data_IF_794717179851
#
_entry.id   IF_794717179851
#
_cell.length_a   1.000
_cell.length_b   1.000
_cell.length_c   1.000
_cell.angle_alpha   90.00
_cell.angle_beta   90.00
_cell.angle_gamma   90.00
#
_symmetry.space_group_name_H-M   'P 1'
#
loop_
_entity.id
_entity.type
_entity.pdbx_description
1 polymer ?
#
# COMPACT_ATOMS: atom_id res chain seq x y z
N UNK A 1 58.45 27.14 -15.90
CA UNK A 1 59.50 26.00 -16.09
C UNK A 1 59.54 25.52 -15.93
N UNK A 2 60.46 24.02 -16.45
CA UNK A 2 60.36 22.20 -16.61
C UNK A 2 58.87 21.95 -16.86
N UNK A 3 58.92 21.35 -18.30
CA UNK A 3 59.65 20.34 -19.60
C UNK A 3 59.29 19.03 -18.73
N UNK A 4 58.55 18.51 -20.22
CA UNK A 4 58.85 17.13 -20.58
C UNK A 4 57.47 16.68 -21.35
N UNK A 5 57.99 16.93 -22.65
CA UNK A 5 58.55 15.84 -23.87
C UNK A 5 56.86 14.71 -24.16
N UNK A 6 56.46 14.86 -25.34
CA UNK A 6 56.55 13.93 -26.37
C UNK A 6 56.57 12.87 -25.86
N UNK A 7 55.78 11.90 -26.60
CA UNK A 7 55.75 11.22 -27.93
C UNK A 7 54.51 10.08 -28.44
N UNK A 8 53.76 10.73 -29.53
CA UNK A 8 53.64 10.40 -31.17
C UNK A 8 53.86 9.10 -31.22
N UNK A 9 52.07 8.54 -31.57
CA UNK A 9 51.18 7.36 -31.58
C UNK A 9 52.24 6.81 -33.11
N UNK A 10 53.27 6.01 -33.13
CA UNK A 10 53.94 5.07 -33.86
C UNK A 10 53.22 3.68 -34.12
N UNK A 11 52.56 3.82 -35.06
CA UNK A 11 51.88 1.85 -35.84
C UNK A 11 53.56 1.20 -35.81
N UNK A 12 52.74 0.28 -35.42
CA UNK A 12 54.12 -1.11 -35.34
C UNK A 12 52.76 -2.13 -36.03
N UNK A 13 53.26 -2.50 -37.85
CA UNK A 13 52.86 -3.60 -38.24
C UNK A 13 53.02 -4.67 -37.51
N UNK A 14 52.25 -5.22 -36.95
CA UNK A 14 51.86 -6.98 -36.87
C UNK A 14 51.69 -7.38 -37.83
N UNK A 15 52.73 -8.09 -38.28
CA UNK A 15 53.07 -9.54 -39.55
C UNK A 15 51.60 -10.50 -38.92
N UNK A 16 50.65 -11.01 -40.03
CA UNK A 16 50.01 -11.85 -40.08
C UNK A 16 50.69 -13.17 -40.54
N UNK A 17 51.41 -13.39 -39.88
CA UNK A 17 51.48 -15.42 -39.46
C UNK A 17 50.22 -15.75 -40.00
N UNK A 18 49.88 -16.26 -41.42
CA UNK A 18 49.62 -17.63 -41.68
C UNK A 18 49.93 -18.62 -41.09
N UNK A 19 48.54 -18.97 -40.11
CA UNK A 19 48.51 -20.09 -39.49
C UNK A 19 47.95 -21.15 -40.65
N UNK A 20 48.37 -22.10 -41.37
CA UNK A 20 47.59 -23.14 -42.14
C UNK A 20 46.47 -23.79 -41.83
N UNK A 21 45.27 -23.71 -42.00
CA UNK A 21 44.31 -24.54 -41.54
C UNK A 21 44.39 -25.66 -41.21
N UNK A 22 45.27 -26.56 -40.22
CA UNK A 22 45.37 -27.77 -40.22
C UNK A 22 44.20 -28.93 -40.55
N UNK A 23 44.53 -29.90 -42.09
CA UNK A 23 43.80 -30.69 -42.40
C UNK A 23 43.27 -31.25 -41.47
N UNK A 24 41.55 -31.43 -41.53
CA UNK A 24 40.57 -31.95 -40.61
C UNK A 24 41.30 -33.77 -41.09
N UNK A 25 41.70 -33.87 -39.72
CA UNK A 25 42.24 -35.30 -39.98
C UNK A 25 40.86 -36.12 -40.16
N UNK A 26 40.34 -36.94 -41.67
CA UNK A 26 39.55 -37.63 -41.46
C UNK A 26 40.02 -38.86 -40.20
N UNK A 27 39.31 -38.60 -39.44
CA UNK A 27 39.15 -40.00 -38.10
C UNK A 27 38.19 -40.71 -38.98
N UNK A 28 38.33 -42.45 -39.28
CA UNK A 28 37.36 -42.80 -39.96
C UNK A 28 36.56 -43.44 -38.85
N UNK A 29 35.28 -42.13 -38.68
CA UNK A 29 33.93 -42.88 -37.81
C UNK A 29 33.95 -44.01 -38.32
N UNK A 30 34.36 -45.27 -37.33
CA UNK A 30 33.78 -46.79 -37.46
C UNK A 30 32.65 -45.76 -36.45
N UNK A 31 31.52 -46.50 -38.02
CA UNK A 31 29.62 -46.32 -37.09
C UNK A 31 29.92 -48.10 -36.53
N UNK A 32 30.40 -48.04 -35.18
CA UNK A 32 29.78 -48.96 -34.07
C UNK A 32 28.84 -48.32 -33.30
N UNK A 33 27.85 -48.06 -33.98
CA UNK A 33 26.17 -47.81 -32.91
C UNK A 33 25.64 -49.32 -32.88
N UNK A 34 26.02 -49.33 -31.09
CA UNK A 34 25.78 -50.13 -30.51
C UNK A 34 24.91 -49.39 -29.26
N UNK A 35 23.72 -48.39 -30.04
CA UNK A 35 22.45 -47.81 -29.04
C UNK A 35 21.88 -49.03 -29.19
N UNK A 36 21.18 -49.57 -28.36
CA UNK A 36 20.19 -50.46 -27.94
C UNK A 36 19.02 -50.18 -28.92
N UNK A 37 19.31 -50.94 -30.46
CA UNK A 37 17.96 -50.83 -31.18
C UNK A 37 17.08 -51.56 -30.79
N UNK A 38 15.78 -50.63 -30.20
CA UNK A 38 14.90 -51.08 -30.08
C UNK A 38 14.52 -52.44 -31.02
N UNK A 39 13.48 -53.23 -30.13
CA UNK A 39 13.59 -55.05 -30.78
C UNK A 39 12.70 -54.18 -32.13
N UNK A 40 12.82 -55.00 -33.36
CA UNK A 40 12.49 -54.73 -34.62
C UNK A 40 10.45 -54.89 -34.59
N UNK A 41 10.05 -55.16 -33.74
CA UNK A 41 8.37 -55.70 -33.42
C UNK A 41 8.34 -54.55 -32.98
N UNK A 42 9.07 -53.50 -31.61
CA UNK A 42 8.63 -52.33 -31.28
C UNK A 42 8.80 -51.25 -32.27
N UNK A 43 9.47 -50.76 -33.21
CA UNK A 43 9.62 -50.22 -34.50
C UNK A 43 8.77 -50.45 -35.39
N UNK A 44 8.08 -51.44 -35.88
CA UNK A 44 7.32 -52.03 -36.50
C UNK A 44 6.19 -51.78 -35.96
N UNK A 45 5.85 -51.91 -34.81
CA UNK A 45 4.63 -50.93 -34.11
C UNK A 45 4.32 -49.82 -34.32
N UNK A 46 5.71 -48.62 -34.26
CA UNK A 46 5.41 -47.16 -33.92
C UNK A 46 5.27 -47.00 -35.24
N UNK A 47 5.62 -47.62 -36.19
CA UNK A 47 5.32 -47.09 -37.77
C UNK A 47 3.55 -47.33 -37.63
N UNK A 48 2.75 -48.79 -37.51
CA UNK A 48 1.56 -48.99 -37.75
C UNK A 48 0.88 -47.79 -37.00
N UNK A 49 1.47 -47.45 -35.87
CA UNK A 49 1.04 -46.72 -34.99
C UNK A 49 0.84 -44.87 -36.13
N UNK A 50 1.74 -44.71 -36.17
CA UNK A 50 1.86 -43.41 -36.90
C UNK A 50 1.01 -43.81 -37.76
N UNK A 51 0.31 -44.73 -38.78
CA UNK A 51 -0.83 -44.01 -39.94
C UNK A 51 -1.68 -43.36 -39.41
N UNK A 52 -2.80 -42.78 -40.02
CA UNK A 52 -4.08 -42.44 -39.52
C UNK A 52 -4.90 -43.67 -39.54
N UNK A 53 -5.70 -43.23 -38.36
CA UNK A 53 -6.83 -44.44 -38.55
C UNK A 53 -6.92 -44.91 -36.52
N UNK A 54 -8.02 -45.75 -36.32
CA UNK A 54 -8.08 -45.78 -34.84
C UNK A 54 -7.95 -47.18 -34.91
N UNK A 55 -8.19 -47.92 -35.83
CA UNK A 55 -8.31 -49.80 -35.97
C UNK A 55 -7.37 -50.48 -36.66
N UNK A 56 -6.70 -51.25 -35.76
CA UNK A 56 -5.50 -51.87 -36.03
C UNK A 56 -5.87 -52.83 -37.75
N UNK A 57 -7.07 -53.31 -38.35
CA UNK A 57 -7.78 -53.17 -39.37
C UNK A 57 -7.35 -52.41 -40.36
N UNK A 58 -7.92 -51.13 -39.71
CA UNK A 58 -7.82 -50.12 -41.06
C UNK A 58 -6.36 -49.80 -41.29
N UNK A 59 -5.27 -49.86 -40.40
CA UNK A 59 -3.88 -49.74 -40.34
C UNK A 59 -3.28 -50.08 -40.89
N UNK A 60 -3.77 -51.76 -40.70
CA UNK A 60 -2.96 -52.75 -41.93
C UNK A 60 -3.31 -52.85 -42.98
N UNK A 61 -4.50 -52.52 -43.06
CA UNK A 61 -5.70 -52.31 -44.54
C UNK A 61 -4.98 -51.34 -45.33
N UNK A 62 -4.34 -49.94 -44.95
CA UNK A 62 -3.76 -49.22 -45.35
C UNK A 62 -2.26 -49.41 -45.99
N UNK A 63 -1.55 -49.69 -44.63
CA UNK A 63 -0.43 -50.27 -45.63
C UNK A 63 -0.46 -51.12 -46.48
N UNK A 64 -1.40 -52.61 -46.41
CA UNK A 64 -1.58 -53.87 -47.09
C UNK A 64 -1.96 -53.40 -48.84
N UNK A 65 -2.94 -52.82 -48.63
CA UNK A 65 -3.25 -51.34 -49.59
C UNK A 65 -2.07 -50.98 -50.56
N UNK A 66 -1.91 -49.84 -49.77
CA UNK A 66 -0.50 -49.55 -50.52
C UNK A 66 0.63 -50.14 -51.08
N UNK A 67 0.84 -51.06 -50.00
CA UNK A 67 2.41 -51.84 -50.89
C UNK A 67 1.48 -52.56 -51.69
N UNK A 68 0.32 -53.13 -51.68
CA UNK A 68 -0.52 -54.35 -52.76
C UNK A 68 -0.78 -53.04 -54.17
N UNK A 69 -0.72 -51.94 -54.37
CA UNK A 69 -1.11 -50.78 -55.28
C UNK A 69 0.08 -50.97 -55.55
N UNK A 70 1.15 -50.46 -55.10
CA UNK A 70 2.37 -49.90 -55.52
C UNK A 70 3.14 -51.39 -56.12
N UNK A 71 3.16 -52.43 -55.90
CA UNK A 71 3.55 -53.78 -56.58
C UNK A 71 2.74 -53.89 -57.59
N UNK A 72 1.66 -53.61 -57.50
CA UNK A 72 0.82 -53.86 -59.25
C UNK A 72 1.15 -52.47 -59.90
N UNK A 73 1.14 -51.22 -59.27
CA UNK A 73 1.44 -50.57 -60.47
C UNK A 73 2.76 -50.55 -61.21
N UNK A 74 3.92 -51.22 -60.32
CA UNK A 74 5.45 -52.29 -61.14
C UNK A 74 5.08 -53.27 -62.07
N UNK A 75 4.09 -54.06 -61.22
CA UNK A 75 4.27 -54.97 -62.17
C UNK A 75 3.21 -55.06 -64.00
N UNK A 76 2.50 -53.93 -63.37
CA UNK A 76 1.79 -53.54 -64.72
C UNK A 76 2.42 -52.81 -65.69
N UNK A 77 3.58 -52.19 -65.17
CA UNK A 77 4.58 -50.76 -65.73
C UNK A 77 3.67 -49.86 -66.32
N UNK A 78 2.78 -49.93 -65.03
CA UNK A 78 1.79 -48.33 -64.66
C UNK A 78 2.68 -47.39 -64.46
N UNK A 79 3.61 -47.57 -63.64
CA UNK A 79 4.41 -46.70 -63.70
C UNK A 79 5.80 -46.89 -64.11
N UNK A 80 6.66 -46.22 -65.21
CA UNK A 80 7.67 -46.38 -65.75
C UNK A 80 8.92 -45.82 -65.29
N UNK A 81 10.11 -46.45 -64.80
CA UNK A 81 11.41 -46.15 -64.31
C UNK A 81 11.97 -45.10 -65.54
N UNK A 82 11.70 -43.72 -65.51
CA UNK A 82 12.21 -43.03 -66.67
C UNK A 82 13.31 -41.77 -65.67
N UNK A 83 13.68 -40.81 -66.64
CA UNK A 83 14.99 -39.92 -65.84
C UNK A 83 14.02 -38.94 -65.10
N UNK A 84 12.72 -38.32 -65.33
CA UNK A 84 11.80 -38.01 -64.48
C UNK A 84 11.82 -38.46 -63.54
N UNK A 85 11.83 -39.58 -62.98
CA UNK A 85 11.57 -40.51 -61.52
C UNK A 85 13.19 -39.81 -60.50
N UNK A 86 13.81 -39.55 -61.03
CA UNK A 86 15.41 -39.20 -60.41
C UNK A 86 15.18 -37.81 -60.13
N UNK A 87 14.85 -36.79 -60.99
CA UNK A 87 13.68 -35.53 -60.77
C UNK A 87 13.51 -35.72 -59.57
N UNK A 88 12.12 -36.19 -59.71
CA UNK A 88 10.81 -36.56 -58.42
C UNK A 88 11.93 -36.74 -57.46
N UNK A 89 12.54 -38.19 -57.15
CA UNK A 89 13.47 -38.34 -55.96
C UNK A 89 14.57 -37.28 -55.34
N UNK A 90 15.19 -36.78 -56.28
CA UNK A 90 15.72 -35.05 -56.09
C UNK A 90 14.97 -34.34 -55.16
N UNK A 91 13.44 -33.80 -56.15
CA UNK A 91 12.87 -32.96 -55.57
C UNK A 91 12.21 -33.49 -54.05
N UNK A 92 11.76 -34.26 -53.92
CA UNK A 92 11.00 -35.25 -52.66
C UNK A 92 12.33 -35.18 -51.59
N UNK A 93 13.31 -35.39 -51.82
CA UNK A 93 14.36 -35.17 -50.81
C UNK A 93 14.68 -34.07 -50.40
N UNK A 94 14.54 -32.93 -51.21
CA UNK A 94 14.77 -31.35 -51.02
C UNK A 94 13.76 -30.84 -50.70
N UNK A 95 12.56 -30.67 -50.76
CA UNK A 95 10.77 -30.82 -50.16
C UNK A 95 11.10 -31.27 -48.43
N UNK A 96 11.45 -32.71 -48.35
CA UNK A 96 11.54 -32.91 -46.93
C UNK A 96 12.07 -32.69 -46.18
N UNK A 97 14.02 -32.25 -46.69
CA UNK A 97 15.01 -31.54 -45.89
C UNK A 97 14.51 -30.15 -45.62
N UNK A 98 13.85 -29.46 -46.39
CA UNK A 98 13.04 -28.07 -46.64
C UNK A 98 12.37 -28.25 -45.00
N UNK A 99 11.07 -29.03 -45.37
CA UNK A 99 10.15 -29.32 -44.59
C UNK A 99 10.15 -29.42 -43.22
N UNK A 100 11.68 -30.20 -42.62
CA UNK A 100 11.93 -29.82 -41.69
C UNK A 100 12.57 -28.90 -41.08
N UNK A 101 13.68 -28.27 -41.87
CA UNK A 101 14.18 -27.00 -41.54
C UNK A 101 12.69 -25.70 -41.43
N UNK A 102 12.01 -25.84 -42.01
CA UNK A 102 11.16 -24.58 -42.01
C UNK A 102 9.98 -24.53 -41.18
N UNK A 103 9.25 -26.23 -40.69
CA UNK A 103 8.40 -26.44 -39.55
C UNK A 103 8.77 -25.79 -38.35
N UNK A 104 9.43 -25.46 -37.79
CA UNK A 104 9.95 -25.06 -36.49
C UNK A 104 9.70 -23.24 -36.76
N UNK A 105 10.27 -23.16 -37.35
CA UNK A 105 10.39 -21.62 -37.10
C UNK A 105 9.05 -20.76 -37.69
N UNK A 106 8.16 -21.49 -38.60
CA UNK A 106 6.87 -21.08 -38.85
C UNK A 106 5.97 -21.29 -37.93
N UNK A 107 6.67 -22.42 -36.43
CA UNK A 107 5.19 -22.89 -36.10
C UNK A 107 5.40 -21.79 -34.85
N UNK A 108 6.80 -21.77 -34.21
CA UNK A 108 7.45 -20.25 -33.53
C UNK A 108 6.88 -18.52 -33.72
N UNK A 109 6.70 -18.56 -34.95
CA UNK A 109 6.20 -17.44 -35.72
C UNK A 109 5.04 -17.11 -35.15
N UNK A 110 4.00 -18.30 -35.89
CA UNK A 110 2.87 -18.44 -35.29
C UNK A 110 2.16 -18.32 -34.00
N UNK A 111 2.73 -19.12 -32.82
CA UNK A 111 2.71 -18.70 -31.75
C UNK A 111 3.03 -17.70 -31.07
N UNK A 112 3.68 -17.09 -31.57
CA UNK A 112 4.44 -15.85 -31.18
C UNK A 112 3.28 -14.76 -31.46
N UNK A 113 2.44 -14.72 -32.75
CA UNK A 113 1.65 -13.93 -33.27
C UNK A 113 0.47 -13.95 -32.72
N UNK A 114 -0.14 -15.61 -32.10
CA UNK A 114 -1.45 -15.33 -31.51
C UNK A 114 -1.08 -15.55 -29.89
N UNK A 115 -0.30 -15.19 -29.19
CA UNK A 115 0.38 -15.19 -27.55
C UNK A 115 0.20 -13.75 -27.56
N UNK A 116 0.66 -12.45 -28.56
CA UNK A 116 0.98 -10.84 -28.49
C UNK A 116 -0.60 -10.77 -28.99
N UNK A 117 -1.23 -11.47 -29.86
CA UNK A 117 -2.40 -11.10 -29.75
C UNK A 117 -3.46 -11.04 -28.69
N UNK A 118 -2.99 -12.19 -27.90
CA UNK A 118 -4.05 -12.71 -26.64
C UNK A 118 -3.44 -11.88 -25.53
N UNK A 119 -2.38 -11.38 -25.60
CA UNK A 119 -1.73 -10.51 -24.52
C UNK A 119 -2.29 -9.15 -24.84
N UNK A 120 -2.21 -8.39 -25.78
CA UNK A 120 -2.85 -7.33 -26.27
C UNK A 120 -4.21 -7.02 -25.44
N UNK A 121 -4.95 -8.25 -26.14
CA UNK A 121 -6.54 -8.15 -25.81
C UNK A 121 -6.80 -8.36 -24.41
N UNK A 122 -6.10 -8.91 -23.62
CA UNK A 122 -6.12 -9.41 -22.10
C UNK A 122 -5.60 -7.67 -21.16
N UNK A 123 -4.35 -7.44 -21.71
CA UNK A 123 -4.59 -6.39 -21.24
C UNK A 123 -5.17 -5.39 -21.48
N UNK A 124 -6.07 -5.10 -22.68
CA UNK A 124 -6.79 -3.99 -23.13
C UNK A 124 -8.32 -4.20 -22.00
N UNK A 125 -8.57 -5.61 -21.99
CA UNK A 125 -9.98 -5.93 -21.14
C UNK A 125 -9.32 -5.90 -19.47
N UNK A 126 -8.05 -5.71 -18.91
CA UNK A 126 -8.36 -5.09 -17.66
C UNK A 126 -7.48 -3.58 -17.59
N UNK A 127 -7.27 -2.88 -18.85
CA UNK A 127 -6.93 -1.24 -18.71
C UNK A 127 -8.53 -1.01 -18.34
N UNK A 128 -9.36 -1.35 -19.28
CA UNK A 128 -10.40 -1.05 -19.47
C UNK A 128 -11.32 -0.94 -18.44
N UNK A 129 -11.68 -2.50 -17.81
CA UNK A 129 -12.14 -2.62 -16.31
C UNK A 129 -11.19 -1.82 -15.33
N UNK A 130 -9.86 -1.29 -15.22
CA UNK A 130 -9.14 -0.45 -14.08
C UNK A 130 -9.82 0.94 -14.38
N UNK A 131 -9.75 1.42 -15.84
CA UNK A 131 -10.67 3.16 -16.13
C UNK A 131 -12.02 2.57 -15.74
N UNK A 132 -12.85 2.19 -16.22
CA UNK A 132 -14.23 1.98 -15.21
C UNK A 132 -14.54 2.27 -13.81
N UNK A 133 -13.37 1.34 -12.99
CA UNK A 133 -13.38 1.33 -11.74
C UNK A 133 -12.81 3.00 -11.55
N UNK A 134 -11.98 3.41 -11.90
CA UNK A 134 -11.45 4.94 -11.68
C UNK A 134 -12.13 5.69 -12.41
N UNK A 135 -13.36 5.32 -13.02
CA UNK A 135 -14.69 6.25 -13.11
C UNK A 135 -15.52 6.41 -12.20
N UNK A 136 -16.11 4.90 -11.86
CA UNK A 136 -17.09 4.57 -10.65
C UNK A 136 -16.41 5.78 -8.96
N UNK A 137 -14.99 5.52 -8.99
CA UNK A 137 -14.50 6.07 -7.52
C UNK A 137 -14.36 7.68 -7.88
N UNK A 138 -14.41 7.70 -8.90
CA UNK A 138 -14.71 9.45 -9.25
C UNK A 138 -15.63 9.88 -9.33
N UNK A 139 -16.99 9.29 -9.82
CA UNK A 139 -18.43 9.72 -9.35
C UNK A 139 -18.76 9.08 -8.17
N UNK A 140 -17.89 8.26 -7.91
CA UNK A 140 -18.52 7.83 -6.02
C UNK A 140 -18.38 9.09 -4.95
N UNK A 141 -17.29 9.65 -4.99
CA UNK A 141 -16.81 10.89 -4.55
C UNK A 141 -17.55 12.59 -4.32
N UNK A 142 -17.92 12.17 -6.23
CA UNK A 142 -18.97 13.54 -6.28
C UNK A 142 -20.65 13.18 -5.99
N UNK A 143 -21.31 12.13 -5.66
CA UNK A 143 -22.15 11.57 -4.98
C UNK A 143 -22.47 12.06 -3.59
N UNK A 144 -21.77 12.67 -2.69
CA UNK A 144 -21.62 12.84 -1.53
C UNK A 144 -21.44 14.40 -1.85
N UNK A 145 -21.47 14.87 -2.66
CA UNK A 145 -21.50 16.49 -2.36
C UNK A 145 -22.74 16.98 -1.84
N UNK A 146 -23.87 16.73 -2.41
CA UNK A 146 -25.18 16.85 -2.30
C UNK A 146 -25.51 17.21 -0.87
N UNK A 147 -25.19 15.95 -0.25
CA UNK A 147 -25.17 15.88 1.28
C UNK A 147 -24.60 16.74 2.57
N UNK A 148 -23.21 16.74 1.78
CA UNK A 148 -21.67 17.70 2.19
C UNK A 148 -22.45 19.19 2.63
N UNK A 149 -23.02 19.46 1.36
CA UNK A 149 -23.54 20.91 1.02
C UNK A 149 -24.90 20.95 2.14
N UNK A 150 -25.58 20.37 2.10
CA UNK A 150 -26.97 20.21 3.40
C UNK A 150 -26.18 20.62 4.40
N UNK A 151 -25.46 19.72 5.02
CA UNK A 151 -24.80 19.79 6.47
C UNK A 151 -23.99 20.53 6.63
N UNK A 152 -23.21 21.54 5.61
CA UNK A 152 -22.57 22.69 5.55
C UNK A 152 -23.49 23.82 6.17
N UNK A 153 -24.87 24.07 4.94
CA UNK A 153 -26.01 25.15 5.74
C UNK A 153 -26.47 24.94 6.70
N UNK A 154 -26.94 23.25 7.59
CA UNK A 154 -27.40 23.38 8.60
C UNK A 154 -26.38 23.08 10.24
N UNK A 155 -25.48 23.07 9.41
CA UNK A 155 -23.79 23.85 10.24
C UNK A 155 -24.06 25.64 10.54
N UNK A 156 -24.17 26.02 9.39
CA UNK A 156 -24.05 27.32 9.09
C UNK A 156 -25.17 28.04 10.37
N UNK A 157 -26.26 27.48 10.22
CA UNK A 157 -27.73 27.48 10.62
C UNK A 157 -27.53 27.14 12.02
N UNK A 158 -26.90 25.92 12.57
CA UNK A 158 -27.07 25.92 14.09
C UNK A 158 -25.94 26.24 14.65
N UNK A 159 -24.79 26.73 14.05
CA UNK A 159 -23.98 27.95 14.74
C UNK A 159 -24.39 29.46 14.94
N UNK A 160 -25.42 30.05 13.47
CA UNK A 160 -25.88 31.00 14.27
C UNK A 160 -26.66 30.79 15.61
N UNK A 161 -27.62 29.81 15.56
CA UNK A 161 -28.65 29.83 16.38
C UNK A 161 -27.84 29.47 18.40
N UNK A 162 -26.59 28.62 18.10
CA UNK A 162 -26.17 28.65 19.08
C UNK A 162 -25.59 30.06 19.73
N UNK A 163 -24.65 30.43 18.57
CA UNK A 163 -24.26 31.90 19.30
C UNK A 163 -25.35 33.05 19.43
N UNK A 164 -25.96 32.92 18.85
CA UNK A 164 -27.28 34.10 19.33
C UNK A 164 -27.88 34.03 21.35
N UNK A 165 -28.29 32.40 21.37
CA UNK A 165 -28.32 31.34 22.42
C UNK A 165 -27.30 31.99 23.64
N UNK A 166 -25.50 31.93 23.32
CA UNK A 166 -24.77 32.16 24.14
C UNK A 166 -24.97 33.44 24.32
N UNK A 167 -24.82 34.69 23.35
CA UNK A 167 -24.92 36.03 23.27
C UNK A 167 -26.36 36.44 24.48
N UNK A 168 -27.48 35.76 24.77
CA UNK A 168 -28.22 35.85 25.41
C UNK A 168 -28.28 35.57 26.65
N UNK A 169 -27.88 34.73 27.13
CA UNK A 169 -27.03 34.08 28.04
C UNK A 169 -26.43 34.58 28.91
N UNK A 170 -24.97 34.90 28.20
CA UNK A 170 -23.96 36.42 28.48
C UNK A 170 -24.37 37.30 29.00
N UNK A 171 -25.35 37.98 28.40
CA UNK A 171 -26.12 39.17 28.58
C UNK A 171 -26.80 38.82 29.83
N UNK A 172 -27.08 37.88 30.66
CA UNK A 172 -28.20 37.40 31.46
C UNK A 172 -27.13 37.22 32.89
N UNK A 173 -26.26 37.08 32.52
CA UNK A 173 -25.23 36.55 33.63
C UNK A 173 -24.12 37.45 33.83
N UNK A 174 -23.98 38.35 32.93
CA UNK A 174 -23.36 39.71 33.29
C UNK A 174 -24.25 40.29 33.99
N UNK A 175 -25.27 40.61 33.48
CA UNK A 175 -26.28 41.45 34.36
C UNK A 175 -26.80 41.25 35.63
N UNK A 176 -26.88 39.61 36.23
CA UNK A 176 -26.84 38.78 37.77
C UNK A 176 -25.30 39.31 37.99
N UNK A 177 -24.13 38.66 37.42
CA UNK A 177 -23.20 38.84 37.88
C UNK A 177 -22.84 41.30 38.31
N UNK A 178 -23.34 41.65 37.53
CA UNK A 178 -23.56 43.55 38.26
C UNK A 178 -24.20 43.67 39.00
N UNK A 179 -25.47 43.29 39.19
CA UNK A 179 -26.33 43.01 40.29
C UNK A 179 -25.63 42.67 41.56
N UNK A 180 -25.09 41.29 41.90
CA UNK A 180 -24.49 40.42 42.79
C UNK A 180 -23.77 41.39 43.33
N UNK A 181 -22.40 41.78 41.99
CA UNK A 181 -21.43 42.89 43.02
C UNK A 181 -21.79 44.14 43.69
N UNK A 182 -22.78 44.50 43.06
CA UNK A 182 -23.48 45.85 43.85
C UNK A 182 -24.09 45.33 45.07
N UNK A 183 -24.81 44.21 45.22
CA UNK A 183 -24.84 43.77 46.99
C UNK A 183 -24.06 43.62 47.78
N UNK A 184 -23.30 42.80 46.95
CA UNK A 184 -21.79 42.20 47.45
C UNK A 184 -20.96 43.68 48.57
N UNK A 185 -21.32 44.74 47.57
CA UNK A 185 -20.40 46.31 48.20
C UNK A 185 -21.42 46.94 49.22
N UNK A 186 -22.98 46.75 49.20
CA UNK A 186 -23.20 47.29 50.08
C UNK A 186 -23.27 46.07 51.43
N UNK A 187 -23.13 44.80 51.42
CA UNK A 187 -23.13 44.10 52.29
C UNK A 187 -21.50 44.09 52.96
N UNK A 188 -20.68 45.10 51.83
CA UNK A 188 -19.61 44.72 52.52
C UNK A 188 -19.21 46.49 53.79
N UNK A 189 -19.70 47.16 52.98
CA UNK A 189 -20.60 48.30 53.25
C UNK A 189 -21.07 48.09 54.96
N UNK A 190 -21.75 47.67 54.83
CA UNK A 190 -22.92 47.74 56.25
C UNK A 190 -22.01 46.63 57.14
N UNK A 191 -20.91 45.73 56.93
CA UNK A 191 -19.87 44.71 57.66
C UNK A 191 -19.32 46.19 57.96
N UNK A 192 -18.85 46.98 57.44
CA UNK A 192 -17.81 47.83 58.00
C UNK A 192 -18.18 48.90 58.35
N UNK A 193 -19.34 49.33 58.52
CA UNK A 193 -20.16 50.58 59.57
C UNK A 193 -20.52 50.04 61.03
N UNK A 194 -20.86 48.84 60.84
CA UNK A 194 -21.02 47.39 61.81
C UNK A 194 -19.64 47.39 62.92
N UNK A 195 -18.46 47.23 61.92
CA UNK A 195 -17.01 47.37 62.99
C UNK A 195 -16.60 48.37 63.26
N UNK A 196 -16.86 49.30 62.80
CA UNK A 196 -16.71 50.98 63.34
C UNK A 196 -17.31 51.41 64.40
N UNK A 197 -18.90 51.07 63.99
CA UNK A 197 -19.44 51.04 65.64
C UNK A 197 -19.16 50.32 66.62
N UNK A 198 -19.03 49.15 66.37
CA UNK A 198 -18.44 48.26 67.49
C UNK A 198 -16.85 48.63 68.43
N UNK A 199 -16.57 49.13 67.42
CA UNK A 199 -14.86 49.94 67.66
C UNK A 199 -15.24 51.20 68.71
N UNK A 200 -15.79 51.98 68.05
CA UNK A 200 -16.16 53.45 68.79
C UNK A 200 -16.82 52.93 69.90
N UNK A 201 -17.87 52.56 70.24
CA UNK A 201 -18.29 51.87 71.03
C UNK A 201 -17.96 51.07 71.65
N UNK A 202 -16.39 50.05 71.81
CA UNK A 202 -15.28 50.00 72.60
C UNK A 202 -14.48 50.68 73.15
N UNK A 203 -14.20 52.05 72.43
CA UNK A 203 -13.41 53.22 72.40
C UNK A 203 -13.92 53.33 73.68
N UNK A 204 -15.16 54.06 73.43
CA UNK A 204 -15.90 54.74 74.41
C UNK A 204 -16.12 54.25 75.23
N UNK A 205 -16.56 53.20 76.07
CA UNK A 205 -16.54 52.23 76.71
C UNK A 205 -14.83 52.29 77.74
N UNK A 206 -14.17 51.80 77.14
CA UNK A 206 -12.56 51.98 77.55
C UNK A 206 -12.12 52.86 78.11
N UNK A 207 -12.45 54.05 77.52
CA UNK A 207 -12.49 55.74 78.29
C UNK A 207 -13.23 55.49 79.18
N UNK A 208 -14.48 55.82 79.25
CA UNK A 208 -15.38 55.64 80.43
C UNK A 208 -14.68 54.69 81.70
N UNK A 209 -14.39 53.77 81.26
CA UNK A 209 -13.98 52.80 82.07
C UNK A 209 -12.56 53.15 83.56
N UNK A 210 -11.77 54.41 82.07
CA UNK A 210 -10.47 54.63 82.64
C UNK A 210 -10.48 55.95 82.97
N UNK A 211 -11.66 56.24 82.41
CA UNK A 211 -11.73 57.52 83.71
C UNK A 211 -12.44 57.51 85.20
N UNK A 212 -13.25 56.61 84.77
CA UNK A 212 -14.01 55.59 86.29
C UNK A 212 -12.57 55.16 87.27
N UNK A 213 -11.92 54.38 87.03
CA UNK A 213 -10.74 54.07 87.39
C UNK A 213 -9.85 54.95 87.92
N UNK A 214 -9.65 56.16 87.84
CA UNK A 214 -8.96 57.40 87.97
C UNK A 214 -9.65 57.82 89.21
N UNK A 215 -11.00 57.50 89.20
CA UNK A 215 -11.69 58.00 90.55
C UNK A 215 -11.27 57.67 91.99
N UNK A 216 -10.95 58.42 92.81
CA UNK A 216 -10.42 57.87 94.11
C UNK A 216 -10.87 57.43 94.93
N UNK A 217 -12.31 57.61 94.64
CA UNK A 217 -13.37 56.76 95.80
C UNK A 217 -13.65 55.14 95.06
N UNK A 218 -13.62 55.46 93.63
CA UNK A 218 -13.60 53.82 93.39
C UNK A 218 -12.36 52.64 94.09
N UNK A 219 -11.30 53.29 93.87
CA UNK A 219 -9.82 53.13 93.65
C UNK A 219 -9.65 52.21 95.18
N UNK A 220 -10.31 53.13 96.41
CA UNK A 220 -10.59 52.86 97.46
C UNK A 220 -11.21 51.61 97.74
N UNK A 221 -12.63 51.55 97.12
CA UNK A 221 -13.60 50.52 96.99
C UNK A 221 -13.09 49.21 96.72
N UNK A 222 -12.11 49.37 95.22
CA UNK A 222 -11.54 48.38 94.86
C UNK A 222 -10.40 47.82 95.87
N UNK A 223 -9.66 48.86 96.59
CA UNK A 223 -8.58 48.51 97.29
C UNK A 223 -9.60 47.63 98.91
N UNK A 224 -10.27 47.91 99.00
CA UNK A 224 -11.21 47.17 100.24
C UNK A 224 -11.90 45.88 99.69
N UNK A 225 -12.49 45.68 98.61
CA UNK A 225 -12.41 44.45 97.89
C UNK A 225 -11.57 43.60 97.68
N UNK A 226 -10.15 44.15 97.50
CA UNK A 226 -9.39 43.18 97.10
C UNK A 226 -9.06 42.82 98.53
N UNK A 227 -8.42 43.39 99.35
CA UNK A 227 -8.20 43.19 100.76
C UNK A 227 -9.22 41.96 101.33
N UNK A 228 -10.54 42.25 101.31
CA UNK A 228 -11.59 41.25 101.32
C UNK A 228 -11.46 40.03 101.20
N UNK A 229 -11.23 40.01 99.56
CA UNK A 229 -10.80 39.10 98.55
C UNK A 229 -9.28 37.89 99.22
N UNK A 230 -8.24 39.01 99.83
CA UNK A 230 -7.72 38.49 100.32
C UNK A 230 -7.54 37.55 101.36
N UNK A 231 -8.28 38.41 102.23
CA UNK A 231 -9.18 37.93 103.99
C UNK A 231 -9.78 36.69 103.60
N UNK A 232 -10.20 36.40 102.48
CA UNK A 232 -10.96 35.17 102.67
C UNK A 232 -10.24 34.39 101.84
N UNK A 233 -9.48 34.45 100.86
CA UNK A 233 -8.09 33.46 100.56
C UNK A 233 -7.33 33.03 101.51
N UNK A 234 -6.83 33.63 102.73
CA UNK A 234 -6.03 33.71 103.70
C UNK A 234 -6.25 32.56 104.84
N UNK A 235 -7.82 32.78 104.76
CA UNK A 235 -8.97 32.12 105.77
C UNK A 235 -9.00 30.59 105.21
N UNK A 236 -9.12 30.30 103.58
CA UNK A 236 -9.05 29.31 103.15
C UNK A 236 -7.58 28.29 102.94
N UNK A 237 -6.82 29.32 103.09
CA UNK A 237 -5.63 28.40 103.40
C UNK A 237 -4.98 27.90 104.70
N UNK A 238 -5.33 28.75 105.93
CA UNK A 238 -5.13 28.42 106.90
C UNK A 238 -5.86 27.09 107.81
#
# INVERSE_FOLDING_TARGET
MALRIASARTAAAAAIRASAPAAPRMASARLMSTESRPEPAQKAKSVIDALPGNNIVSKTGILTLGTGAAAFAISKEIYVFNEETLILASFLGIATLLYRGMKEPIVQWSEGRIANIMSVLTQARADHKAAVAEKIDSVAEMADVVDVTKALFDMSKNMAKLEAEAYELKQRTAYVADIKSTLDAWVRHETSVRERQQKELAERVLARLNAALADPKIQQDILNQCIADIETISAKKA
#
